data_IF_569787581321
#
_entry.id   IF_569787581321
#
_cell.length_a   1.000
_cell.length_b   1.000
_cell.length_c   1.000
_cell.angle_alpha   90.00
_cell.angle_beta   90.00
_cell.angle_gamma   90.00
#
_symmetry.space_group_name_H-M   'P 1'
#
loop_
_entity.id
_entity.type
_entity.pdbx_description
1 polymer ?
#
# COMPACT_ATOMS: atom_id res chain seq x y z
N UNK A 1 3.52 6.30 48.71
CA UNK A 1 3.51 7.69 47.80
C UNK A 1 3.77 6.45 46.15
N UNK A 2 2.45 7.18 45.92
CA UNK A 2 1.65 6.50 44.13
C UNK A 2 3.29 6.53 43.27
N UNK A 3 3.07 5.39 42.77
CA UNK A 3 4.13 5.72 41.64
C UNK A 3 2.44 5.49 40.61
N UNK A 4 2.22 6.64 39.60
CA UNK A 4 1.65 6.62 38.26
C UNK A 4 2.04 5.74 37.49
N UNK A 5 0.66 4.78 37.03
CA UNK A 5 0.94 4.51 36.04
C UNK A 5 0.64 5.34 34.12
N UNK A 6 1.72 5.37 33.35
CA UNK A 6 1.56 5.88 32.28
C UNK A 6 0.51 5.02 31.09
N UNK A 7 -0.41 5.50 31.11
CA UNK A 7 -1.66 4.58 30.02
C UNK A 7 -0.35 4.72 29.02
N UNK A 8 -0.13 3.99 28.56
CA UNK A 8 -0.10 4.46 26.63
C UNK A 8 -0.87 4.12 26.24
N UNK A 9 -1.57 5.15 25.45
CA UNK A 9 -2.56 5.20 24.20
C UNK A 9 -2.34 3.78 23.39
N UNK A 10 -3.10 3.05 23.68
CA UNK A 10 -2.72 1.83 22.00
C UNK A 10 -3.22 2.88 20.80
N UNK A 11 -1.99 3.68 20.84
CA UNK A 11 -1.71 3.78 19.15
C UNK A 11 -1.94 2.34 18.37
N UNK A 12 -3.06 1.93 17.97
CA UNK A 12 -3.16 1.15 16.95
C UNK A 12 -2.66 2.08 15.62
N UNK A 13 -1.27 2.06 15.47
CA UNK A 13 -1.30 2.74 14.60
C UNK A 13 -1.58 2.37 13.26
N UNK A 14 -2.59 2.62 12.50
CA UNK A 14 -3.26 2.39 11.27
C UNK A 14 -2.17 3.03 10.53
N UNK A 15 -1.13 2.16 10.28
CA UNK A 15 -0.33 2.79 9.10
C UNK A 15 -0.90 2.87 7.57
N UNK A 16 -2.07 4.32 7.30
CA UNK A 16 -2.19 4.54 6.35
C UNK A 16 -1.27 4.73 5.56
N UNK A 17 -0.41 3.51 4.77
CA UNK A 17 0.24 4.05 3.41
C UNK A 17 -0.19 5.24 2.31
N UNK A 18 0.23 6.00 2.16
CA UNK A 18 -0.28 7.53 1.08
C UNK A 18 -0.24 6.26 -0.11
N UNK A 19 -1.30 6.35 -0.83
CA UNK A 19 -1.72 5.51 -2.13
C UNK A 19 -2.18 6.42 -2.98
N UNK A 20 -1.31 6.15 -4.17
CA UNK A 20 -2.01 7.60 -5.22
C UNK A 20 -1.73 6.75 -6.08
N UNK A 21 -2.92 7.02 -7.37
CA UNK A 21 -2.93 5.78 -9.09
C UNK A 21 -2.36 7.22 -9.90
N UNK A 22 -1.14 6.90 -10.45
CA UNK A 22 -0.97 7.46 -11.78
C UNK A 22 -1.12 6.61 -12.78
N UNK A 23 -0.48 7.85 -14.35
CA UNK A 23 -1.13 7.09 -15.75
C UNK A 23 0.22 7.01 -15.82
N UNK A 24 0.84 6.04 -16.30
CA UNK A 24 2.26 5.80 -17.44
C UNK A 24 2.44 6.63 -18.76
N UNK A 25 3.29 7.17 -18.84
CA UNK A 25 3.43 7.56 -20.19
C UNK A 25 2.60 6.86 -21.60
N UNK A 26 2.69 5.63 -21.12
CA UNK A 26 2.12 4.24 -22.17
C UNK A 26 0.52 4.17 -21.78
N UNK A 27 0.11 5.06 -21.07
CA UNK A 27 -1.67 5.33 -20.54
C UNK A 27 -1.50 4.18 -19.31
N UNK A 28 -0.85 3.33 -19.29
CA UNK A 28 -1.58 1.90 -18.48
C UNK A 28 -1.16 2.65 -16.73
N UNK A 29 -2.56 1.47 -16.43
CA UNK A 29 -2.28 2.79 -14.77
C UNK A 29 -0.96 2.13 -13.73
N UNK A 30 -0.66 2.84 -12.96
CA UNK A 30 0.36 2.65 -12.07
C UNK A 30 -0.13 2.62 -10.59
N UNK A 31 0.57 2.19 -9.40
CA UNK A 31 -0.01 2.35 -8.34
C UNK A 31 1.03 3.29 -7.56
N UNK A 32 1.02 4.65 -6.77
CA UNK A 32 2.16 4.73 -5.87
C UNK A 32 1.87 4.25 -4.84
N UNK A 33 2.18 3.65 -3.75
CA UNK A 33 2.36 3.93 -2.50
C UNK A 33 4.09 3.65 -1.44
N UNK A 34 3.70 4.44 -0.43
CA UNK A 34 4.78 4.78 0.14
C UNK A 34 6.20 4.79 -0.61
N UNK A 35 6.28 6.10 -1.53
CA UNK A 35 7.17 6.35 -2.39
C UNK A 35 7.76 5.11 -3.67
N UNK A 36 7.09 3.96 -3.29
CA UNK A 36 7.03 2.67 -4.71
C UNK A 36 6.29 2.79 -5.63
N UNK A 37 6.83 2.61 -6.85
CA UNK A 37 5.82 2.05 -8.12
C UNK A 37 5.67 0.93 -7.99
N UNK A 38 4.45 0.61 -7.98
CA UNK A 38 3.63 -0.60 -8.68
C UNK A 38 2.74 -0.17 -9.85
N UNK A 39 3.27 -1.62 -10.49
CA UNK A 39 2.46 -1.76 -11.88
C UNK A 39 1.38 -3.15 -11.73
N UNK A 40 0.16 -2.26 -12.50
CA UNK A 40 -0.73 -3.95 -12.89
C UNK A 40 -0.19 -5.15 -13.33
N UNK A 41 -0.08 -6.50 -12.17
CA UNK A 41 -0.10 -7.74 -12.91
C UNK A 41 -0.98 -8.46 -13.37
N UNK A 42 -1.84 -8.49 -12.62
CA UNK A 42 -3.31 -9.71 -12.59
C UNK A 42 -4.32 -8.07 -12.09
N UNK A 43 -5.53 -8.61 -13.02
CA UNK A 43 -6.61 -8.49 -12.61
C UNK A 43 -7.65 -9.56 -12.97
N UNK A 44 -8.02 -10.41 -11.82
CA UNK A 44 -9.56 -11.17 -11.13
C UNK A 44 -10.58 -10.11 -11.74
N UNK A 45 -11.51 -10.37 -11.79
CA UNK A 45 -13.15 -10.49 -11.85
C UNK A 45 -13.22 -9.69 -10.16
N UNK A 46 -12.55 -10.07 -8.97
CA UNK A 46 -13.16 -9.27 -7.82
C UNK A 46 -11.38 -8.64 -7.61
N UNK A 47 -10.58 -8.77 -7.65
CA UNK A 47 -9.17 -8.24 -7.45
C UNK A 47 -8.20 -7.83 -8.19
N UNK A 48 -7.88 -6.52 -8.40
CA UNK A 48 -6.20 -5.75 -8.81
C UNK A 48 -5.10 -6.59 -7.76
N UNK A 49 -4.26 -7.23 -8.42
CA UNK A 49 -3.10 -7.50 -7.96
C UNK A 49 -1.78 -6.20 -8.76
N UNK A 50 -1.00 -6.01 -7.89
CA UNK A 50 -0.12 -4.37 -8.01
C UNK A 50 1.22 -5.36 -7.59
N UNK A 51 2.58 -5.30 -8.40
CA UNK A 51 4.01 -5.31 -8.50
C UNK A 51 4.87 -4.55 -8.20
N UNK A 52 6.08 -4.25 -7.30
CA UNK A 52 6.76 -3.40 -7.49
C UNK A 52 7.24 -3.24 -8.90
N UNK A 53 8.07 -2.20 -9.28
CA UNK A 53 8.55 -1.91 -10.59
C UNK A 53 9.66 -2.25 -10.24
N UNK A 54 10.50 -2.47 -9.03
CA UNK A 54 12.38 -2.30 -8.76
C UNK A 54 12.21 -3.96 -8.73
N UNK A 55 13.31 -4.18 -9.09
CA UNK A 55 14.41 -5.15 -9.63
C UNK A 55 14.34 -5.58 -7.94
N UNK A 56 14.33 -6.79 -7.15
CA UNK A 56 14.28 -7.25 -6.36
C UNK A 56 13.55 -6.55 -5.18
N UNK A 57 12.76 -6.05 -5.65
CA UNK A 57 11.59 -5.84 -4.51
C UNK A 57 10.02 -7.13 -4.31
N UNK A 58 10.03 -7.69 -3.53
CA UNK A 58 9.05 -8.61 -3.06
C UNK A 58 7.69 -7.99 -2.97
N UNK A 59 7.44 -6.75 -2.55
CA UNK A 59 6.13 -6.04 -2.40
C UNK A 59 5.08 -6.47 -3.47
N UNK A 60 4.30 -6.52 -2.74
CA UNK A 60 2.58 -6.91 -3.57
C UNK A 60 1.39 -6.76 -3.00
N UNK A 61 0.68 -5.65 -3.74
CA UNK A 61 -0.59 -4.81 -3.06
C UNK A 61 -1.50 -5.48 -4.14
N UNK A 62 -2.59 -6.04 -3.43
CA UNK A 62 -3.99 -6.30 -4.20
C UNK A 62 -5.17 -5.34 -3.55
N UNK A 63 -6.08 -4.83 -4.60
CA UNK A 63 -7.32 -4.28 -4.18
C UNK A 63 -8.50 -5.00 -4.56
N UNK A 64 -9.58 -5.49 -3.53
CA UNK A 64 -10.88 -5.41 -3.89
C UNK A 64 -11.28 -4.74 -4.60
N UNK A 65 -12.31 -5.26 -6.30
CA UNK A 65 -13.67 -4.56 -6.70
C UNK A 65 -14.29 -5.02 -6.32
N UNK A 66 -14.77 -4.54 -5.17
CA UNK A 66 -16.11 -5.11 -4.84
C UNK A 66 -17.13 -3.77 -5.26
#
# INVERSE_FOLDING_TARGET
MSEAAVSLPEVTRSISADISFINSNKGKPLLVANNYIFKLNKTTATTKYWICTLNECLAKISFIDV
#
